data_IF_896713993795
#
_entry.id   IF_896713993795
#
_cell.length_a   1.000
_cell.length_b   1.000
_cell.length_c   1.000
_cell.angle_alpha   90.00
_cell.angle_beta   90.00
_cell.angle_gamma   90.00
#
_symmetry.space_group_name_H-M   'P 1'
#
loop_
_entity.id
_entity.type
_entity.pdbx_description
1 polymer ?
#
# COMPACT_ATOMS: atom_id res chain seq x y z
N UNK A 1 4.07 -19.13 65.98
CA UNK A 1 4.72 -19.99 65.36
C UNK A 1 3.72 -20.74 63.98
N UNK A 2 3.95 -19.66 62.90
CA UNK A 2 3.36 -19.32 61.69
C UNK A 2 3.34 -21.05 61.04
N UNK A 3 2.04 -21.67 60.99
CA UNK A 3 2.03 -23.10 60.43
C UNK A 3 2.12 -22.45 58.55
N UNK A 4 3.20 -23.21 57.92
CA UNK A 4 3.23 -22.81 56.69
C UNK A 4 2.67 -23.84 56.15
N UNK A 5 1.01 -23.20 55.08
CA UNK A 5 0.65 -24.47 54.50
C UNK A 5 1.41 -24.48 53.31
N UNK A 6 1.77 -25.13 52.60
CA UNK A 6 2.22 -25.49 51.32
C UNK A 6 1.14 -25.72 50.17
N UNK A 7 1.20 -25.22 49.01
CA UNK A 7 0.23 -25.88 48.08
C UNK A 7 0.75 -27.32 47.67
N UNK A 8 -0.34 -28.12 47.57
CA UNK A 8 -0.16 -29.60 47.11
C UNK A 8 -0.05 -29.45 45.96
N UNK A 9 1.40 -30.76 45.07
CA UNK A 9 2.10 -30.80 43.81
C UNK A 9 0.36 -31.52 42.62
N UNK A 10 -0.57 -31.70 43.53
CA UNK A 10 -1.46 -32.29 42.92
C UNK A 10 -2.48 -30.92 42.64
N UNK A 11 -3.05 -29.73 43.59
CA UNK A 11 -3.45 -28.67 43.26
C UNK A 11 -2.98 -27.83 41.68
N UNK A 12 -1.27 -28.11 41.75
CA UNK A 12 -0.87 -26.89 40.65
C UNK A 12 -0.66 -28.08 39.18
N UNK A 13 -0.89 -29.17 39.63
CA UNK A 13 -1.33 -30.12 38.11
C UNK A 13 -2.45 -30.43 37.73
N UNK A 14 -3.53 -29.97 38.73
CA UNK A 14 -4.95 -30.02 38.11
C UNK A 14 -5.53 -28.62 37.79
N UNK A 15 -4.63 -27.73 38.05
CA UNK A 15 -4.66 -26.01 37.77
C UNK A 15 -4.66 -25.86 36.46
N UNK A 16 -2.75 -26.72 35.70
CA UNK A 16 -2.27 -26.66 34.57
C UNK A 16 -2.91 -28.07 33.85
N UNK A 17 -3.84 -28.69 33.45
CA UNK A 17 -4.80 -29.34 32.97
C UNK A 17 -5.79 -28.35 32.53
N UNK A 18 -6.34 -28.19 33.38
CA UNK A 18 -7.87 -26.66 33.47
C UNK A 18 -7.22 -25.86 32.14
N UNK A 19 -6.48 -25.31 32.95
CA UNK A 19 -5.53 -23.84 31.78
C UNK A 19 -5.19 -24.45 30.60
N UNK A 20 -4.52 -25.69 30.47
CA UNK A 20 -4.22 -26.33 29.11
C UNK A 20 -5.51 -26.25 28.32
N UNK A 21 -6.34 -27.11 28.70
CA UNK A 21 -7.51 -27.18 28.11
C UNK A 21 -8.24 -26.02 27.55
N UNK A 22 -8.52 -24.87 28.20
CA UNK A 22 -8.75 -23.41 28.07
C UNK A 22 -8.36 -22.42 27.17
N UNK A 23 -6.71 -22.76 27.42
CA UNK A 23 -6.08 -22.33 25.95
C UNK A 23 -6.25 -22.71 24.42
N UNK A 24 -6.51 -23.99 24.80
CA UNK A 24 -6.24 -24.64 23.36
C UNK A 24 -7.71 -24.65 22.16
N UNK A 25 -8.61 -24.29 23.48
CA UNK A 25 -9.91 -23.47 22.74
C UNK A 25 -9.55 -22.23 22.23
N UNK A 26 -9.28 -21.28 23.33
CA UNK A 26 -9.14 -20.20 23.31
C UNK A 26 -8.37 -19.05 22.28
N UNK A 27 -6.56 -19.58 22.60
CA UNK A 27 -5.82 -18.98 21.45
C UNK A 27 -6.18 -19.13 19.81
N UNK A 28 -6.90 -19.99 19.33
CA UNK A 28 -6.51 -19.96 18.01
C UNK A 28 -8.31 -18.66 17.53
N UNK A 29 -8.86 -18.56 18.48
CA UNK A 29 -9.72 -17.70 18.24
C UNK A 29 -9.78 -16.23 18.41
N UNK A 30 -8.75 -15.84 19.75
CA UNK A 30 -7.71 -14.94 19.87
C UNK A 30 -6.95 -14.14 18.43
N UNK A 31 -6.41 -15.26 17.58
CA UNK A 31 -5.55 -15.30 17.01
C UNK A 31 -6.54 -14.58 15.26
N UNK A 32 -7.66 -14.84 15.81
CA UNK A 32 -8.40 -14.71 14.92
C UNK A 32 -9.03 -13.15 14.94
N UNK A 33 -9.78 -13.21 16.01
CA UNK A 33 -10.01 -11.51 16.69
C UNK A 33 -8.53 -10.66 16.34
N UNK A 34 -7.45 -10.66 16.78
CA UNK A 34 -6.09 -10.06 16.29
C UNK A 34 -6.34 -10.03 14.60
N UNK A 35 -6.20 -10.89 14.21
CA UNK A 35 -6.78 -10.17 12.23
C UNK A 35 -7.44 -9.42 11.97
N UNK A 36 -8.46 -10.07 12.45
CA UNK A 36 -9.95 -9.06 12.32
C UNK A 36 -9.64 -7.60 12.52
N UNK A 37 -9.20 -7.50 13.85
CA UNK A 37 -8.83 -5.92 14.53
C UNK A 37 -7.96 -5.46 13.74
N UNK A 38 -6.79 -5.79 13.18
CA UNK A 38 -5.79 -5.76 12.21
C UNK A 38 -6.22 -5.22 10.78
N UNK A 39 -6.90 -5.64 10.37
CA UNK A 39 -7.66 -5.22 8.97
C UNK A 39 -8.83 -4.29 9.05
N UNK A 40 -9.39 -4.22 9.99
CA UNK A 40 -10.30 -2.96 10.47
C UNK A 40 -9.73 -1.88 9.93
N UNK A 41 -8.76 -1.88 9.98
CA UNK A 41 -7.93 -0.04 9.47
C UNK A 41 -8.28 0.04 7.76
N UNK A 42 -8.49 -1.44 6.98
CA UNK A 42 -8.81 -1.02 5.54
C UNK A 42 -10.02 -0.37 5.40
N UNK A 43 -10.73 -0.93 5.74
CA UNK A 43 -12.37 0.04 5.78
C UNK A 43 -12.83 1.47 5.91
N UNK A 44 -12.17 1.85 6.83
CA UNK A 44 -11.81 3.34 7.32
C UNK A 44 -11.30 3.83 6.27
N UNK A 45 -9.65 3.81 6.09
CA UNK A 45 -8.96 4.26 5.04
C UNK A 45 -9.77 4.00 3.81
N UNK A 46 -10.31 2.93 3.11
CA UNK A 46 -11.41 2.95 1.68
C UNK A 46 -12.04 3.40 1.78
N UNK A 47 -12.98 3.66 3.28
CA UNK A 47 -14.21 4.67 2.96
C UNK A 47 -13.76 6.27 2.93
N UNK A 48 -12.64 6.83 3.75
CA UNK A 48 -12.40 8.63 3.06
C UNK A 48 -12.22 8.51 2.05
N UNK A 49 -11.26 7.66 1.31
CA UNK A 49 -10.93 7.49 0.04
C UNK A 49 -11.96 7.66 -1.14
N UNK A 50 -13.04 6.98 -1.03
CA UNK A 50 -14.36 6.96 -1.73
C UNK A 50 -14.92 8.37 -1.93
N UNK A 51 -14.79 8.48 -0.31
CA UNK A 51 -15.70 10.00 -0.56
C UNK A 51 -15.41 11.21 -0.82
N UNK A 52 -13.87 11.45 -0.46
CA UNK A 52 -12.92 12.56 -1.46
C UNK A 52 -13.07 11.90 -3.32
N UNK A 53 -12.72 11.21 -3.24
CA UNK A 53 -12.98 10.52 -4.88
C UNK A 53 -14.26 11.12 -5.22
N UNK A 54 -15.57 10.67 -5.15
CA UNK A 54 -16.66 11.34 -5.21
C UNK A 54 -17.24 12.14 -5.19
N UNK A 55 -16.61 13.13 -4.50
CA UNK A 55 -16.60 14.70 -4.17
C UNK A 55 -16.25 15.45 -5.80
N UNK A 56 -14.58 14.53 -5.73
CA UNK A 56 -13.87 15.38 -6.51
C UNK A 56 -14.10 15.07 -8.06
N UNK A 57 -14.70 13.61 -8.33
CA UNK A 57 -15.57 13.39 -9.45
C UNK A 57 -16.77 14.33 -9.63
N UNK A 58 -17.48 15.31 -8.63
CA UNK A 58 -18.40 16.24 -8.97
C UNK A 58 -17.80 17.52 -9.09
N UNK A 59 -16.99 17.64 -8.65
CA UNK A 59 -16.29 19.00 -8.44
C UNK A 59 -15.36 19.30 -10.24
N UNK A 60 -14.93 18.32 -10.50
CA UNK A 60 -13.16 18.46 -11.17
C UNK A 60 -13.92 17.66 -12.52
N UNK A 61 -15.20 16.66 -12.46
CA UNK A 61 -15.52 16.07 -13.64
C UNK A 61 -14.10 14.90 -13.77
N UNK A 62 -13.57 14.64 -12.97
CA UNK A 62 -12.45 13.77 -12.94
C UNK A 62 -12.11 12.49 -12.20
N UNK A 63 -11.19 11.89 -12.23
CA UNK A 63 -10.14 10.90 -10.98
C UNK A 63 -8.83 11.27 -10.92
N UNK A 64 -8.95 11.47 -9.88
CA UNK A 64 -8.00 11.79 -9.29
C UNK A 64 -6.61 11.12 -8.69
N UNK A 65 -5.74 11.81 -8.49
CA UNK A 65 -5.00 11.09 -7.93
C UNK A 65 -4.71 11.35 -6.26
N UNK A 66 -4.04 10.92 -5.09
CA UNK A 66 -4.53 11.29 -3.39
C UNK A 66 -4.09 12.79 -3.51
N UNK A 67 -3.00 13.17 -4.17
CA UNK A 67 -2.34 14.96 -4.37
C UNK A 67 -3.95 15.50 -4.72
N UNK A 68 -4.24 15.18 -5.62
CA UNK A 68 -5.74 15.95 -6.20
C UNK A 68 -6.73 16.08 -5.40
N UNK A 69 -7.06 14.77 -4.73
CA UNK A 69 -8.12 14.58 -4.31
C UNK A 69 -8.06 15.22 -2.59
N UNK A 70 -6.86 15.21 -2.03
CA UNK A 70 -6.75 15.24 -0.85
C UNK A 70 -6.58 14.34 0.08
N UNK A 71 -6.55 13.10 -0.54
CA UNK A 71 -6.49 11.88 -0.01
C UNK A 71 -5.42 11.20 1.10
N UNK A 72 -4.95 11.73 2.21
CA UNK A 72 -3.46 11.05 3.18
C UNK A 72 -4.32 10.15 3.77
N UNK A 73 -3.17 8.73 2.80
CA UNK A 73 -3.64 7.24 3.75
C UNK A 73 -2.81 7.47 5.38
N UNK A 74 -3.33 6.20 5.83
CA UNK A 74 -2.68 6.17 7.21
C UNK A 74 -1.20 5.77 7.12
N UNK A 75 -0.47 6.40 8.20
CA UNK A 75 1.14 6.46 9.03
C UNK A 75 1.80 6.83 7.35
N UNK A 76 1.00 7.54 6.50
CA UNK A 76 1.88 8.58 5.54
C UNK A 76 1.92 7.18 4.36
N UNK A 77 1.39 6.53 3.79
CA UNK A 77 1.16 5.25 3.01
C UNK A 77 1.94 4.14 3.85
N UNK A 78 1.74 3.95 5.26
CA UNK A 78 2.13 2.93 5.40
C UNK A 78 2.49 2.59 7.05
N UNK A 79 1.39 1.70 7.43
CA UNK A 79 1.26 1.44 9.19
C UNK A 79 2.27 -0.05 9.40
N UNK A 80 1.60 -0.57 10.61
CA UNK A 80 2.54 -1.23 11.31
C UNK A 80 1.81 -2.96 10.31
N UNK A 81 1.11 -2.91 9.86
CA UNK A 81 -0.15 -4.04 9.25
C UNK A 81 -0.03 -4.04 7.73
N UNK A 82 -0.21 -2.77 7.42
CA UNK A 82 -0.41 -2.21 5.87
C UNK A 82 0.31 -1.28 4.78
N UNK A 83 0.54 -1.85 3.60
CA UNK A 83 1.22 -0.63 2.83
C UNK A 83 0.15 0.06 2.34
N UNK A 84 -0.54 1.09 1.53
CA UNK A 84 -1.26 2.14 0.35
C UNK A 84 -0.84 2.39 -0.44
N UNK A 85 -1.40 1.95 -1.19
CA UNK A 85 -1.06 2.07 -2.93
C UNK A 85 -1.86 3.50 -3.37
N UNK A 86 -1.29 4.38 -4.25
CA UNK A 86 -2.25 5.12 -5.26
C UNK A 86 -1.95 4.66 -6.48
N UNK A 87 -3.24 4.30 -7.10
CA UNK A 87 -3.54 3.43 -8.55
C UNK A 87 -3.57 4.18 -9.44
N UNK A 88 -3.72 5.52 -9.09
CA UNK A 88 -4.19 7.09 -10.07
C UNK A 88 -3.19 7.81 -10.00
N UNK A 89 -1.88 7.26 -10.97
CA UNK A 89 -0.63 8.06 -10.97
C UNK A 89 -0.53 9.92 -10.89
N UNK A 90 -1.54 10.18 -12.13
CA UNK A 90 -2.12 11.41 -12.77
C UNK A 90 -3.70 11.01 -13.04
N UNK A 91 -4.24 12.64 -13.00
CA UNK A 91 -5.53 13.30 -13.10
C UNK A 91 -6.16 12.17 -14.54
N UNK A 92 -7.24 11.67 -13.71
CA UNK A 92 -7.88 10.44 -15.47
C UNK A 92 -9.36 11.28 -15.54
N UNK A 93 -9.37 11.95 -16.94
CA UNK A 93 -10.85 12.22 -17.40
C UNK A 93 -12.05 11.09 -17.17
N UNK A 94 -13.54 11.15 -17.08
CA UNK A 94 -14.31 10.28 -16.90
C UNK A 94 -15.09 9.60 -18.41
N UNK A 95 -14.57 8.55 -18.71
CA UNK A 95 -15.07 8.15 -19.98
C UNK A 95 -15.53 6.71 -19.67
N UNK A 96 -16.99 6.99 -19.74
CA UNK A 96 -18.01 6.16 -19.46
C UNK A 96 -17.73 4.25 -20.52
N UNK A 97 -16.86 4.59 -21.37
CA UNK A 97 -17.37 3.23 -22.25
C UNK A 97 -15.40 3.02 -21.88
N UNK A 98 -14.79 3.41 -20.92
CA UNK A 98 -13.03 2.92 -20.14
C UNK A 98 -13.56 1.77 -19.08
N UNK A 99 -12.45 0.62 -19.27
CA UNK A 99 -13.02 -0.29 -18.44
C UNK A 99 -12.43 0.16 -16.58
N UNK A 100 -13.58 -0.56 -15.91
CA UNK A 100 -13.21 -0.45 -14.56
C UNK A 100 -11.09 -0.43 -14.32
N UNK A 101 -11.04 -0.16 -13.47
CA UNK A 101 -9.81 0.04 -12.82
C UNK A 101 -9.71 -0.04 -11.07
N UNK A 102 -8.51 -0.15 -10.51
CA UNK A 102 -7.99 -0.31 -9.53
C UNK A 102 -7.36 1.71 -9.43
N UNK A 103 -8.35 2.06 -8.22
CA UNK A 103 -7.77 3.61 -7.90
C UNK A 103 -7.40 4.08 -6.77
N UNK A 104 -7.38 2.36 -5.56
CA UNK A 104 -6.98 2.51 -4.34
C UNK A 104 -6.50 1.13 -4.01
N UNK A 105 -5.58 0.72 -3.04
CA UNK A 105 -5.01 -0.54 -2.93
C UNK A 105 -4.35 -0.35 -0.94
N UNK A 106 -4.82 -1.36 -0.73
CA UNK A 106 -3.69 -1.80 0.98
C UNK A 106 -3.49 -3.53 0.89
N UNK A 107 -2.21 -3.53 0.87
CA UNK A 107 -1.63 -4.88 1.15
C UNK A 107 -1.44 -4.61 2.34
N UNK A 108 -1.17 -6.21 3.05
CA UNK A 108 -0.79 -6.72 4.35
C UNK A 108 0.79 -6.43 4.47
N UNK A 109 1.31 -6.35 5.13
CA UNK A 109 3.09 -6.39 5.62
C UNK A 109 3.22 -7.82 6.36
N UNK A 110 2.25 -8.31 6.67
CA UNK A 110 2.40 -9.86 7.33
C UNK A 110 1.26 -10.66 7.60
N UNK A 111 1.32 -12.08 7.32
CA UNK A 111 -0.47 -12.61 7.67
C UNK A 111 -1.12 -12.57 8.54
N UNK A 112 -2.06 -12.15 8.36
CA UNK A 112 -3.39 -11.90 9.06
C UNK A 112 -3.92 -13.53 9.06
N UNK A 113 -3.79 -14.33 9.77
CA UNK A 113 -4.37 -15.64 10.23
C UNK A 113 -3.88 -16.55 8.97
N UNK A 114 -5.24 -17.08 8.20
CA UNK A 114 -5.20 -17.65 6.65
C UNK A 114 -4.92 -16.58 5.59
N UNK A 115 -5.43 -15.65 6.22
CA UNK A 115 -4.67 -14.10 4.76
C UNK A 115 -3.33 -14.14 4.59
N UNK A 116 -2.97 -14.80 3.38
CA UNK A 116 -1.51 -14.56 3.46
C UNK A 116 -0.58 -13.23 3.46
N UNK A 117 0.52 -12.73 3.79
CA UNK A 117 1.29 -11.59 3.25
C UNK A 117 1.11 -11.69 2.19
N UNK A 118 1.00 -10.05 1.80
CA UNK A 118 1.14 -9.02 1.06
C UNK A 118 -0.37 -9.55 -0.18
N UNK A 119 -1.42 -9.92 0.42
CA UNK A 119 -2.65 -9.86 0.25
C UNK A 119 -3.37 -8.52 0.05
N UNK A 120 -4.25 -8.24 -1.00
CA UNK A 120 -4.17 -6.89 -1.29
C UNK A 120 -6.09 -7.01 -0.72
N UNK A 121 -6.45 -5.53 -0.70
CA UNK A 121 -7.84 -5.41 -0.41
C UNK A 121 -7.52 -3.42 -1.41
N UNK A 122 -8.58 -3.33 -1.89
CA UNK A 122 -8.78 -2.43 -3.72
C UNK A 122 -10.00 -2.13 -3.47
N UNK A 123 -10.33 -1.09 -4.03
CA UNK A 123 -11.12 0.28 -4.77
C UNK A 123 -11.17 -0.06 -5.98
N UNK A 124 -11.85 -0.72 -6.48
CA UNK A 124 -12.15 -0.68 -8.15
C UNK A 124 -13.07 0.41 -8.88
N UNK A 125 -13.15 1.43 -9.34
CA UNK A 125 -13.85 2.27 -10.16
C UNK A 125 -13.92 1.75 -11.34
N UNK A 126 -15.41 2.24 -11.35
CA UNK A 126 -16.20 2.03 -12.95
C UNK A 126 -16.64 3.45 -13.52
N UNK A 127 -15.84 3.89 -14.24
CA UNK A 127 -16.90 4.97 -14.88
C UNK A 127 -18.32 4.69 -15.27
N UNK A 128 -19.45 5.02 -15.49
CA UNK A 128 -21.04 4.58 -15.59
C UNK A 128 -21.24 5.62 -16.26
N UNK A 129 -21.09 7.29 -16.09
CA UNK A 129 -21.29 8.20 -16.98
C UNK A 129 -20.13 9.43 -16.86
N UNK A 130 -21.02 10.43 -17.69
CA UNK A 130 -19.72 11.96 -17.93
C UNK A 130 -19.24 12.50 -15.93
N UNK A 131 -20.16 12.15 -15.10
CA UNK A 131 -20.19 12.69 -14.08
C UNK A 131 -20.32 11.42 -12.76
N UNK A 132 -20.02 10.59 -13.47
CA UNK A 132 -20.95 9.11 -12.28
C UNK A 132 -19.92 7.88 -12.48
N UNK A 133 -19.21 7.81 -11.36
CA UNK A 133 -18.63 6.53 -10.85
C UNK A 133 -19.17 5.75 -9.79
N UNK A 134 -18.87 4.29 -10.30
CA UNK A 134 -19.39 3.48 -9.36
C UNK A 134 -17.86 2.75 -8.39
N UNK A 135 -18.08 2.91 -7.14
CA UNK A 135 -16.67 2.46 -6.18
C UNK A 135 -17.21 0.95 -5.82
N UNK A 136 -16.50 -0.24 -6.05
CA UNK A 136 -16.42 -1.67 -5.69
C UNK A 136 -15.36 -2.02 -4.79
N UNK A 137 -15.40 -2.31 -3.42
CA UNK A 137 -15.23 -3.04 -2.49
C UNK A 137 -14.43 -4.32 -3.45
N UNK A 138 -12.82 -4.84 -3.10
CA UNK A 138 -12.36 -6.00 -3.29
C UNK A 138 -11.59 -6.38 -2.45
N UNK A 139 -10.88 -7.85 -2.49
CA UNK A 139 -10.00 -8.11 -2.04
C UNK A 139 -9.40 -9.63 -2.52
N UNK A 140 -7.96 -9.82 -2.53
CA UNK A 140 -7.09 -10.59 -3.08
C UNK A 140 -7.84 -12.23 -3.16
N UNK A 141 -8.06 -12.32 -2.07
CA UNK A 141 -8.41 -14.11 -1.75
C UNK A 141 -9.63 -14.00 -0.65
N UNK A 142 -10.64 -15.22 -0.79
CA UNK A 142 -11.43 -15.76 0.32
C UNK A 142 -11.21 -15.61 1.58
N UNK A 143 -9.85 -16.05 2.30
CA UNK A 143 -9.33 -15.78 3.86
C UNK A 143 -9.27 -14.73 3.95
N UNK A 144 -8.79 -13.55 3.23
CA UNK A 144 -8.88 -12.35 3.54
C UNK A 144 -10.49 -11.79 3.82
N UNK A 145 -10.77 -12.27 2.65
CA UNK A 145 -12.58 -11.89 2.60
C UNK A 145 -13.25 -12.00 3.92
N UNK A 146 -12.50 -12.98 4.81
CA UNK A 146 -13.35 -12.80 6.09
C UNK A 146 -13.35 -11.62 7.27
N UNK A 147 -11.62 -11.55 7.26
CA UNK A 147 -11.59 -10.13 7.86
C UNK A 147 -12.13 -8.83 7.71
N UNK A 148 -12.66 -8.63 6.80
CA UNK A 148 -13.02 -7.44 6.24
C UNK A 148 -15.00 -7.68 6.12
N UNK A 149 -15.61 -7.36 6.56
CA UNK A 149 -17.09 -7.44 6.34
C UNK A 149 -17.70 -6.10 4.70
N UNK A 150 -18.42 -6.95 4.00
CA UNK A 150 -18.69 -6.01 2.51
C UNK A 150 -17.72 -6.10 1.70
N UNK A 151 -16.62 -7.17 1.67
CA UNK A 151 -15.37 -7.17 1.08
C UNK A 151 -15.62 -8.80 0.19
N UNK A 152 -16.02 -8.70 -1.38
CA UNK A 152 -16.54 -9.85 -2.08
C UNK A 152 -14.70 -10.04 -2.71
N UNK A 153 -14.55 -11.32 -2.66
CA UNK A 153 -13.32 -11.71 -3.38
C UNK A 153 -13.25 -11.15 -5.26
N UNK A 154 -12.33 -10.60 -5.27
CA UNK A 154 -11.60 -9.89 -6.98
C UNK A 154 -10.40 -9.93 -6.83
N UNK A 155 -10.20 -9.22 -8.43
CA UNK A 155 -8.77 -9.23 -9.17
C UNK A 155 -8.19 -7.67 -8.27
N UNK A 156 -7.36 -8.01 -7.34
CA UNK A 156 -6.43 -6.67 -7.08
C UNK A 156 -4.97 -7.01 -7.84
N UNK A 157 -4.88 -6.15 -8.37
CA UNK A 157 -3.60 -5.96 -8.71
C UNK A 157 -2.98 -4.54 -8.77
N UNK A 158 -1.98 -4.59 -6.97
CA UNK A 158 -1.38 -3.42 -6.54
C UNK A 158 -0.17 -3.47 -7.23
N UNK A 159 0.23 -4.35 -8.12
CA UNK A 159 1.67 -3.71 -8.61
C UNK A 159 1.70 -2.23 -9.24
N UNK A 160 0.40 -2.50 -10.15
CA UNK A 160 0.33 -0.86 -10.83
C UNK A 160 0.14 0.60 -9.79
N UNK A 161 0.09 0.80 -8.76
CA UNK A 161 0.09 1.68 -7.56
C UNK A 161 1.11 1.94 -7.20
N UNK A 162 1.49 3.04 -6.85
CA UNK A 162 2.61 3.93 -6.57
C UNK A 162 2.20 4.02 -4.59
N UNK A 163 3.52 3.67 -4.12
CA UNK A 163 3.68 3.90 -2.95
C UNK A 163 3.20 4.91 -2.68
N UNK A 164 2.55 4.89 -1.54
CA UNK A 164 1.20 6.07 -0.89
C UNK A 164 2.80 7.27 -0.48
N UNK A 165 2.39 8.62 -1.42
CA UNK A 165 3.72 9.76 -1.02
C UNK A 165 3.06 10.58 0.25
N UNK A 166 4.13 10.87 0.56
CA UNK A 166 3.58 11.85 1.88
C UNK A 166 3.34 13.33 1.68
N UNK A 167 1.94 13.40 2.02
CA UNK A 167 1.64 14.57 2.26
C UNK A 167 2.45 15.40 3.15
N UNK A 168 3.48 16.16 2.67
CA UNK A 168 4.17 17.27 3.95
C UNK A 168 2.17 18.63 3.91
N UNK A 169 2.22 18.58 4.93
CA UNK A 169 1.28 19.12 5.40
C UNK A 169 1.58 20.56 5.50
N UNK A 170 1.78 21.72 4.37
CA UNK A 170 2.34 22.90 4.82
C UNK A 170 1.29 23.39 5.84
N UNK A 171 2.03 24.10 7.44
CA UNK A 171 1.54 24.41 8.20
C UNK A 171 0.84 25.44 7.67
N UNK A 172 -0.65 25.39 7.98
CA UNK A 172 -1.64 26.51 8.01
C UNK A 172 -1.75 27.80 8.68
N UNK A 173 -1.31 28.60 8.72
CA UNK A 173 -0.85 29.31 9.94
C UNK A 173 -1.89 29.38 11.02
N UNK A 174 -1.55 29.18 12.28
CA UNK A 174 -2.26 29.31 13.29
C UNK A 174 -2.72 30.45 14.22
N UNK A 175 -4.31 31.00 13.49
CA UNK A 175 -4.70 31.63 14.20
C UNK A 175 -4.36 32.08 15.50
N UNK A 176 -4.04 32.70 16.42
CA UNK A 176 -3.51 32.71 17.53
C UNK A 176 -4.20 33.88 18.28
N UNK A 177 -5.37 33.99 19.24
CA UNK A 177 -6.43 35.03 19.71
C UNK A 177 -4.79 35.70 20.58
N UNK A 178 -4.84 36.69 20.71
CA UNK A 178 -4.61 37.81 21.71
C UNK A 178 -5.07 37.89 22.82
N UNK A 179 -4.60 37.93 24.01
CA UNK A 179 -4.57 39.42 24.28
C UNK A 179 -3.63 40.22 24.95
N UNK A 180 -2.92 41.33 24.42
CA UNK A 180 -2.16 42.81 25.44
C UNK A 180 -2.55 43.09 26.71
N UNK A 181 -1.66 43.89 27.55
CA UNK A 181 -0.21 44.12 27.57
C UNK A 181 1.05 44.05 28.73
N UNK A 182 1.99 43.56 28.80
CA UNK A 182 2.66 44.82 29.12
C UNK A 182 4.34 44.94 29.50
N UNK A 183 4.85 45.92 29.16
CA UNK A 183 6.04 46.28 29.09
C UNK A 183 7.24 45.84 28.41
N UNK A 184 7.46 46.35 27.00
CA UNK A 184 9.25 47.00 27.03
C UNK A 184 9.79 46.04 27.65
N UNK A 185 11.21 46.33 27.21
CA UNK A 185 12.39 47.16 27.20
C UNK A 185 13.64 46.13 25.51
N UNK A 186 14.07 47.02 25.15
CA UNK A 186 14.61 47.15 23.76
C UNK A 186 16.12 46.62 23.90
N UNK A 187 16.94 46.18 23.00
CA UNK A 187 18.15 46.02 22.74
C UNK A 187 18.77 44.51 22.12
N UNK A 188 18.47 44.45 19.97
CA UNK A 188 19.77 44.77 19.59
C UNK A 188 21.19 44.63 19.82
N UNK A 189 21.45 44.37 18.68
CA UNK A 189 22.57 44.41 18.26
C UNK A 189 23.19 42.50 18.25
N UNK A 190 24.03 41.81 16.79
CA UNK A 190 24.63 42.17 15.88
C UNK A 190 24.97 40.80 15.39
N UNK A 191 24.60 40.87 13.73
CA UNK A 191 26.09 40.94 13.04
C UNK A 191 26.90 39.96 13.00
N UNK A 192 27.23 38.93 12.41
CA UNK A 192 27.89 38.87 10.21
C UNK A 192 28.42 37.85 10.48
N UNK A 193 28.26 37.65 8.93
CA UNK A 193 29.41 36.84 7.96
C UNK A 193 29.34 35.26 8.09
N UNK A 194 29.25 34.64 6.79
CA UNK A 194 30.01 34.93 5.20
C UNK A 194 29.36 33.96 4.89
N UNK A 195 29.57 33.75 3.03
CA UNK A 195 28.83 32.84 2.27
C UNK A 195 30.00 31.90 2.21
N UNK A 196 29.63 30.59 1.01
CA UNK A 196 30.38 30.37 0.33
C UNK A 196 30.37 28.69 -0.27
N UNK A 197 29.35 28.19 -1.07
CA UNK A 197 29.28 27.73 -2.53
C UNK A 197 30.68 26.25 -1.79
N UNK A 198 29.92 24.93 -2.25
CA UNK A 198 30.41 24.19 -3.44
C UNK A 198 29.36 22.80 -3.77
N UNK A 199 28.99 22.52 -4.85
CA UNK A 199 28.60 21.31 -5.55
C UNK A 199 29.90 20.59 -5.85
N UNK A 200 29.91 19.15 -6.16
CA UNK A 200 30.20 18.12 -6.79
C UNK A 200 29.83 16.92 -6.56
N UNK A 201 29.61 15.98 -7.60
CA UNK A 201 29.74 14.62 -7.64
C UNK A 201 30.52 13.84 -7.57
N UNK A 202 30.54 12.71 -6.82
CA UNK A 202 30.89 11.58 -7.55
C UNK A 202 30.26 10.33 -6.89
N UNK A 203 30.10 9.14 -7.87
CA UNK A 203 29.31 7.97 -8.23
C UNK A 203 30.57 6.91 -8.24
N UNK A 204 30.42 5.96 -7.53
CA UNK A 204 30.84 4.64 -7.86
C UNK A 204 30.29 3.76 -6.48
N UNK A 205 30.20 2.80 -7.04
CA UNK A 205 30.32 0.70 -7.04
C UNK A 205 29.29 0.01 -6.34
N UNK A 206 28.91 -0.92 -6.48
CA UNK A 206 29.20 -1.91 -6.95
C UNK A 206 28.52 -2.91 -7.26
N UNK A 207 28.33 -4.09 -8.22
CA UNK A 207 27.38 -5.47 -8.27
C UNK A 207 28.21 -6.57 -8.34
N UNK A 208 28.25 -7.36 -7.37
CA UNK A 208 28.17 -8.97 -7.24
C UNK A 208 27.50 -9.35 -7.59
N UNK A 209 27.58 -10.83 -8.38
CA UNK A 209 27.03 -12.05 -8.44
C UNK A 209 26.52 -12.99 -7.25
N UNK A 210 25.58 -13.71 -7.80
CA UNK A 210 25.54 -15.30 -7.66
C UNK A 210 23.72 -15.27 -8.22
N UNK A 211 23.37 -16.20 -8.84
CA UNK A 211 23.37 -17.46 -9.21
C UNK A 211 22.06 -18.57 -8.11
N UNK A 212 21.18 -18.50 -9.19
CA UNK A 212 20.28 -19.91 -8.99
C UNK A 212 19.02 -20.30 -9.89
N UNK A 213 19.20 -21.07 -10.57
CA UNK A 213 19.03 -21.72 -12.03
C UNK A 213 17.27 -20.98 -11.73
N UNK A 214 16.78 -20.84 -13.02
CA UNK A 214 15.41 -21.48 -13.72
C UNK A 214 15.28 -20.86 -15.26
N UNK A 215 15.90 -21.89 -16.13
CA UNK A 215 15.66 -21.48 -17.57
C UNK A 215 16.24 -20.14 -18.06
N UNK A 216 17.60 -19.69 -18.07
CA UNK A 216 18.31 -18.11 -17.84
C UNK A 216 18.09 -17.94 -19.51
N UNK A 217 16.73 -16.59 -19.28
CA UNK A 217 16.55 -16.18 -20.57
C UNK A 217 17.87 -14.78 -20.84
N UNK A 218 18.21 -15.26 -21.67
CA UNK A 218 19.73 -14.25 -22.05
C UNK A 218 19.01 -12.98 -22.53
N UNK A 219 19.02 -12.24 -21.67
CA UNK A 219 18.63 -10.80 -21.63
C UNK A 219 19.72 -9.87 -22.57
N UNK A 220 20.81 -10.33 -22.30
CA UNK A 220 22.15 -9.46 -22.60
C UNK A 220 22.19 -9.84 -24.63
N UNK A 221 21.53 -10.88 -24.89
CA UNK A 221 21.17 -10.96 -26.42
C UNK A 221 19.82 -9.99 -27.28
N UNK A 222 18.90 -10.17 -26.38
CA UNK A 222 17.96 -9.25 -26.03
C UNK A 222 17.51 -8.05 -26.36
N UNK A 223 19.00 -7.60 -25.84
CA UNK A 223 18.95 -5.76 -25.64
C UNK A 223 19.06 -5.30 -27.50
N UNK A 224 19.99 -6.24 -28.15
CA UNK A 224 19.85 -5.43 -29.71
C UNK A 224 18.52 -5.44 -30.09
N UNK A 225 17.20 -6.19 -29.84
CA UNK A 225 15.82 -5.98 -29.68
C UNK A 225 15.11 -5.26 -29.10
N UNK A 226 16.00 -4.64 -28.11
CA UNK A 226 14.38 -3.59 -27.40
C UNK A 226 14.02 -2.83 -27.43
N UNK A 227 12.36 -2.67 -26.96
CA UNK A 227 11.37 -1.29 -27.78
C UNK A 227 11.30 -1.02 -26.19
N UNK A 228 11.17 0.58 -26.40
CA UNK A 228 10.93 1.09 -25.11
C UNK A 228 9.27 1.10 -25.21
N UNK A 229 8.39 0.80 -26.25
CA UNK A 229 7.11 1.46 -26.06
C UNK A 229 6.53 0.00 -26.73
N UNK A 230 4.71 0.04 -25.87
CA UNK A 230 3.83 -0.97 -26.30
C UNK A 230 3.34 -1.22 -27.63
N UNK A 231 3.86 -1.65 -28.64
CA UNK A 231 3.12 -1.31 -29.92
C UNK A 231 2.75 -2.99 -30.10
N UNK A 232 1.86 -2.84 -31.17
CA UNK A 232 0.94 -4.06 -31.66
C UNK A 232 2.60 -4.94 -32.44
N UNK A 233 2.24 -5.90 -31.65
CA UNK A 233 3.23 -7.53 -31.81
C UNK A 233 4.76 -7.40 -31.05
N UNK A 234 4.81 -6.79 -30.14
CA UNK A 234 5.76 -7.36 -28.91
C UNK A 234 5.51 -7.65 -27.64
N UNK A 235 6.42 -8.35 -27.12
CA UNK A 235 6.09 -9.53 -25.83
C UNK A 235 6.78 -8.70 -24.28
N UNK A 236 6.18 -8.49 -23.65
CA UNK A 236 7.13 -8.07 -22.32
C UNK A 236 7.70 -9.05 -21.77
N UNK A 237 9.06 -9.37 -21.38
CA UNK A 237 9.82 -10.20 -21.02
C UNK A 237 10.09 -9.47 -19.36
N UNK A 238 9.69 -9.88 -18.15
CA UNK A 238 9.35 -9.80 -17.09
C UNK A 238 10.75 -9.94 -16.48
N UNK A 239 11.72 -10.98 -17.10
CA UNK A 239 13.09 -11.30 -16.50
C UNK A 239 14.37 -9.97 -16.76
N UNK A 240 14.05 -9.77 -17.95
CA UNK A 240 14.56 -8.60 -18.47
C UNK A 240 13.88 -7.03 -18.60
N UNK A 241 12.78 -6.78 -18.03
CA UNK A 241 12.12 -5.65 -17.98
C UNK A 241 12.41 -4.64 -18.92
N UNK A 242 11.84 -5.50 -19.93
CA UNK A 242 11.71 -5.00 -21.41
C UNK A 242 11.11 -5.85 -23.02
N UNK A 243 10.25 -4.60 -23.58
CA UNK A 243 9.73 -5.57 -24.79
C UNK A 243 10.53 -5.65 -25.46
N UNK A 244 10.53 -7.06 -26.31
CA UNK A 244 10.72 -7.41 -27.91
C UNK A 244 9.55 -7.62 -28.49
N UNK A 245 10.10 -7.45 -30.11
CA UNK A 245 9.33 -7.64 -31.05
C UNK A 245 9.24 -9.66 -30.77
N UNK A 246 7.75 -9.62 -31.03
CA UNK A 246 6.84 -11.38 -31.00
C UNK A 246 7.77 -12.33 -31.76
N UNK A 247 8.91 -12.04 -32.86
CA UNK A 247 9.55 -12.78 -33.86
C UNK A 247 10.92 -12.91 -32.99
N UNK A 248 11.57 -12.28 -32.11
CA UNK A 248 13.05 -12.43 -31.27
C UNK A 248 12.40 -13.13 -30.17
N UNK A 249 11.18 -13.00 -29.36
CA UNK A 249 11.32 -13.55 -27.97
C UNK A 249 10.97 -14.79 -27.95
N UNK A 250 11.76 -15.09 -26.63
CA UNK A 250 11.71 -16.91 -26.29
C UNK A 250 10.30 -17.24 -26.45
N UNK A 251 10.06 -18.89 -26.91
CA UNK A 251 9.15 -19.78 -26.98
C UNK A 251 8.06 -19.54 -26.25
N UNK A 252 8.60 -18.98 -24.67
CA UNK A 252 7.58 -19.57 -23.43
C UNK A 252 6.87 -18.34 -23.67
N UNK A 253 7.17 -17.04 -23.93
CA UNK A 253 6.12 -15.93 -24.28
C UNK A 253 5.40 -15.91 -25.36
N UNK A 254 5.53 -16.75 -26.38
CA UNK A 254 5.10 -16.28 -27.44
C UNK A 254 4.18 -17.03 -27.92
N UNK A 255 2.99 -16.40 -27.44
CA UNK A 255 1.04 -16.89 -27.33
C UNK A 255 0.91 -17.86 -29.21
N UNK A 256 0.50 -18.63 -29.17
CA UNK A 256 0.36 -19.56 -30.33
C UNK A 256 -0.86 -18.55 -30.97
N UNK A 257 -0.75 -17.77 -31.96
CA UNK A 257 -1.47 -17.52 -32.65
C UNK A 257 -1.31 -18.40 -34.17
N UNK A 258 -2.88 -18.86 -34.25
CA UNK A 258 -3.35 -19.76 -34.89
C UNK A 258 -4.79 -18.57 -35.87
#
# INVERSE_FOLDING_TARGET
MDKKNGFTIIEIMVVIVIMGILAAVGVPKLFGMIAKAKAAEVPTAAGVYVRLQDAFVHNDHGIGSWKDIGYAAPGDGKTNNFEYGDCVVAKKEIDKDAESFLGWSATNLSALNECSARSAWGIVIDPVAESTVNFTQVVSSQECASLTSNWPVGSVDASACSAGATQTAEPEPQQTTEPEPKETTTQTDDKETDDTEKEKKDKKDKKEKEDSSSQDIDCQALEEHKKTNNEDNHIYIPECGFYVPNGHAPKQYKKNNK
#
